data_IF_415592419610
#
_entry.id   IF_415592419610
#
_cell.length_a   1.000
_cell.length_b   1.000
_cell.length_c   1.000
_cell.angle_alpha   90.00
_cell.angle_beta   90.00
_cell.angle_gamma   90.00
#
_symmetry.space_group_name_H-M   'P 1'
#
loop_
_entity.id
_entity.type
_entity.pdbx_description
1 polymer ?
#
# COMPACT_ATOMS: atom_id res chain seq x y z
N UNK A 1 60.00 26.52 -27.68
CA UNK A 1 58.53 26.64 -27.49
C UNK A 1 56.95 26.35 -28.09
N UNK A 2 57.30 26.70 -29.94
CA UNK A 2 56.58 26.25 -30.73
C UNK A 2 56.35 24.20 -30.50
N UNK A 3 57.36 23.89 -30.69
CA UNK A 3 57.32 22.29 -31.00
C UNK A 3 56.65 21.20 -29.49
N UNK A 4 56.72 22.36 -28.32
CA UNK A 4 56.06 21.90 -27.65
C UNK A 4 54.34 21.78 -27.14
N UNK A 5 53.74 22.79 -28.01
CA UNK A 5 52.15 23.38 -27.86
C UNK A 5 52.04 22.54 -29.30
N UNK A 6 52.51 22.01 -30.54
CA UNK A 6 52.40 21.22 -31.67
C UNK A 6 52.24 19.64 -31.42
N UNK A 7 52.68 19.26 -30.11
CA UNK A 7 53.02 17.81 -29.57
C UNK A 7 51.40 17.64 -28.46
N UNK A 8 50.87 18.56 -27.97
CA UNK A 8 49.94 18.96 -27.35
C UNK A 8 48.44 18.77 -27.96
N UNK A 9 48.46 19.48 -29.00
CA UNK A 9 47.57 19.67 -29.79
C UNK A 9 47.24 18.33 -30.51
N UNK A 10 48.63 17.62 -30.84
CA UNK A 10 47.99 15.96 -31.65
C UNK A 10 47.58 15.02 -30.87
N UNK A 11 47.65 15.23 -29.28
CA UNK A 11 47.03 14.72 -27.80
C UNK A 11 45.83 14.66 -27.86
N UNK A 12 45.49 15.71 -28.73
CA UNK A 12 43.69 15.99 -28.22
C UNK A 12 42.99 14.82 -28.87
N UNK A 13 42.00 14.17 -28.75
CA UNK A 13 41.02 13.39 -29.17
C UNK A 13 40.51 13.68 -30.00
N UNK A 14 39.94 13.14 -31.59
CA UNK A 14 39.23 13.85 -32.65
C UNK A 14 37.59 13.73 -32.16
N UNK A 15 37.18 14.75 -32.92
CA UNK A 15 36.17 14.77 -32.90
C UNK A 15 35.38 13.48 -32.86
N UNK A 16 35.85 12.70 -33.88
CA UNK A 16 34.89 11.40 -34.21
C UNK A 16 35.40 10.09 -32.92
N UNK A 17 36.61 10.38 -32.62
CA UNK A 17 36.99 9.87 -31.30
C UNK A 17 35.81 10.30 -29.79
N UNK A 18 35.86 11.62 -29.65
CA UNK A 18 34.62 11.83 -28.54
C UNK A 18 33.36 11.29 -28.85
N UNK A 19 33.34 12.06 -30.20
CA UNK A 19 31.50 11.41 -30.19
C UNK A 19 31.51 9.79 -30.21
N UNK A 20 32.67 8.74 -30.54
CA UNK A 20 32.73 7.53 -30.58
C UNK A 20 32.04 7.02 -28.65
N UNK A 21 33.33 7.83 -27.95
CA UNK A 21 33.36 8.31 -26.78
C UNK A 21 31.75 8.55 -26.07
N UNK A 22 31.47 9.51 -26.64
CA UNK A 22 30.01 9.59 -26.06
C UNK A 22 28.85 9.00 -26.26
N UNK A 23 29.31 8.40 -27.59
CA UNK A 23 28.22 7.27 -28.08
C UNK A 23 28.39 6.44 -27.27
N UNK A 24 29.46 5.48 -26.89
CA UNK A 24 29.71 4.11 -25.37
C UNK A 24 29.09 4.65 -24.22
N UNK A 25 29.31 5.97 -23.95
CA UNK A 25 29.12 6.24 -22.25
C UNK A 25 27.60 6.38 -22.53
N UNK A 26 26.82 6.90 -23.77
CA UNK A 26 25.28 6.88 -23.93
C UNK A 26 24.85 5.59 -24.01
N UNK A 27 25.24 4.28 -24.44
CA UNK A 27 25.01 2.80 -24.55
C UNK A 27 25.52 2.33 -23.35
N UNK A 28 26.14 2.88 -22.71
CA UNK A 28 27.11 2.11 -21.14
C UNK A 28 25.13 2.39 -20.21
N UNK A 29 24.81 4.14 -20.20
CA UNK A 29 24.37 4.09 -19.47
C UNK A 29 22.75 3.33 -19.56
N UNK A 30 22.47 3.30 -21.14
CA UNK A 30 21.21 2.58 -21.51
C UNK A 30 21.04 1.26 -21.08
N UNK A 31 22.55 0.73 -21.15
CA UNK A 31 22.12 -0.73 -21.02
C UNK A 31 22.38 -0.53 -18.95
N UNK A 32 22.98 0.37 -17.97
CA UNK A 32 22.70 0.19 -16.73
C UNK A 32 21.22 0.64 -16.07
N UNK A 33 20.38 1.32 -17.05
CA UNK A 33 19.44 1.55 -17.16
C UNK A 33 17.95 0.77 -17.13
N UNK A 34 18.36 -0.22 -18.56
CA UNK A 34 17.80 -1.49 -18.85
C UNK A 34 17.65 -2.67 -17.54
N UNK A 35 19.25 -2.99 -17.08
CA UNK A 35 19.31 -3.63 -16.19
C UNK A 35 18.91 -3.27 -14.80
N UNK A 36 18.89 -1.95 -14.37
CA UNK A 36 18.34 -1.71 -13.44
C UNK A 36 16.71 -1.78 -13.13
N UNK A 37 15.81 -1.60 -14.62
CA UNK A 37 14.96 -1.71 -14.60
C UNK A 37 14.32 -2.99 -14.69
N UNK A 38 14.97 -4.10 -15.76
CA UNK A 38 14.55 -5.55 -15.66
C UNK A 38 14.71 -5.86 -14.04
N UNK A 39 15.80 -5.43 -13.68
CA UNK A 39 16.12 -6.06 -11.44
C UNK A 39 14.84 -5.64 -10.70
N UNK A 40 14.44 -4.73 -11.26
CA UNK A 40 12.78 -3.58 -10.41
C UNK A 40 11.50 -4.60 -10.66
N UNK A 41 11.38 -4.99 -12.36
CA UNK A 41 10.20 -5.91 -12.80
C UNK A 41 10.08 -7.19 -12.67
N UNK A 42 11.70 -7.77 -12.40
CA UNK A 42 11.85 -9.29 -12.27
C UNK A 42 10.91 -9.14 -10.40
N UNK A 43 11.41 -8.56 -9.90
CA UNK A 43 10.51 -8.09 -8.01
C UNK A 43 10.98 -9.54 -7.56
N UNK A 44 10.17 -9.90 -5.95
CA UNK A 44 9.89 -11.15 -5.35
C UNK A 44 8.38 -11.75 -5.93
N UNK A 45 8.40 -12.70 -5.91
CA UNK A 45 7.22 -13.86 -5.82
C UNK A 45 6.41 -13.74 -6.92
N UNK A 46 5.24 -13.91 -7.29
CA UNK A 46 4.60 -14.71 -5.90
C UNK A 46 4.69 -16.15 -6.20
N UNK A 47 4.27 -16.51 -4.76
CA UNK A 47 4.64 -17.75 -4.57
C UNK A 47 3.10 -18.60 -5.46
N UNK A 48 3.38 -19.50 -6.47
CA UNK A 48 2.30 -19.31 -7.60
C UNK A 48 0.71 -20.18 -6.53
N UNK A 49 1.23 -21.60 -6.06
CA UNK A 49 0.88 -21.91 -5.13
C UNK A 49 -0.08 -21.79 -3.85
N UNK A 50 0.20 -20.28 -3.09
CA UNK A 50 -0.49 -20.19 -2.75
C UNK A 50 -1.64 -18.85 -2.74
N UNK A 51 -1.06 -18.59 -4.26
CA UNK A 51 -2.17 -17.52 -4.96
C UNK A 51 -3.21 -18.51 -5.76
N UNK A 52 -2.83 -19.89 -6.14
CA UNK A 52 -3.96 -20.80 -6.90
C UNK A 52 -5.09 -21.05 -5.29
N UNK A 53 -4.26 -20.86 -4.11
CA UNK A 53 -5.00 -21.64 -3.31
C UNK A 53 -5.99 -20.69 -2.59
N UNK A 54 -5.67 -19.48 -2.66
CA UNK A 54 -6.86 -17.68 -2.70
C UNK A 54 -7.93 -18.01 -4.27
N UNK A 55 -7.37 -18.43 -5.11
CA UNK A 55 -8.66 -17.86 -6.16
C UNK A 55 -9.19 -19.62 -6.04
N UNK A 56 -8.60 -20.54 -5.15
CA UNK A 56 -9.82 -21.91 -5.83
C UNK A 56 -10.98 -21.59 -4.57
N UNK A 57 -10.95 -20.71 -3.40
CA UNK A 57 -11.58 -20.58 -2.48
C UNK A 57 -13.40 -20.09 -2.89
N UNK A 58 -13.60 -21.08 -2.85
CA UNK A 58 -15.49 -20.48 -2.96
C UNK A 58 -15.80 -19.14 -2.51
N UNK A 59 -15.73 -18.93 -1.37
CA UNK A 59 -15.85 -17.97 -0.46
C UNK A 59 -14.86 -16.34 -0.91
N UNK A 60 -14.28 -16.39 -1.45
CA UNK A 60 -13.50 -14.87 -2.11
C UNK A 60 -13.34 -15.55 -3.54
N UNK A 61 -13.52 -14.17 -4.54
CA UNK A 61 -13.65 -13.82 -5.49
C UNK A 61 -12.13 -13.02 -5.63
N UNK A 62 -11.56 -13.23 -6.89
CA UNK A 62 -10.55 -12.85 -7.02
C UNK A 62 -10.42 -12.15 -8.93
N UNK A 63 -10.39 -11.17 -8.61
CA UNK A 63 -10.29 -10.05 -10.05
C UNK A 63 -9.21 -9.82 -10.34
N UNK A 64 -8.65 -9.35 -11.75
CA UNK A 64 -7.37 -8.95 -11.68
C UNK A 64 -8.00 -7.93 -13.02
N UNK A 65 -7.93 -6.69 -12.13
CA UNK A 65 -7.86 -5.16 -12.77
C UNK A 65 -7.33 -4.38 -13.57
N UNK A 66 -7.47 -3.12 -14.56
CA UNK A 66 -6.51 -2.48 -14.65
C UNK A 66 -5.40 -1.47 -13.27
N UNK A 67 -6.07 -1.74 -12.41
CA UNK A 67 -5.66 -0.88 -11.15
C UNK A 67 -4.85 -1.70 -10.06
N UNK A 68 -4.74 -3.17 -10.01
CA UNK A 68 -4.51 -4.36 -9.62
C UNK A 68 -5.46 -5.47 -9.36
N UNK A 69 -5.24 -6.27 -8.45
CA UNK A 69 -5.97 -7.52 -8.22
C UNK A 69 -6.66 -7.18 -6.98
N UNK A 70 -8.46 -7.38 -6.96
CA UNK A 70 -9.44 -7.25 -6.41
C UNK A 70 -9.45 -8.78 -5.81
N UNK A 71 -9.75 -8.42 -4.08
CA UNK A 71 -10.00 -9.88 -3.48
C UNK A 71 -11.41 -9.37 -3.17
N UNK A 72 -12.28 -9.96 -2.90
CA UNK A 72 -13.88 -9.75 -1.98
C UNK A 72 -14.04 -10.80 -1.96
N UNK A 73 -15.23 -10.88 -0.78
CA UNK A 73 -16.15 -12.08 -0.19
C UNK A 73 -17.63 -12.27 -0.73
N UNK A 74 -18.21 -11.02 -1.65
CA UNK A 74 -19.38 -11.03 -1.74
C UNK A 74 -19.74 -10.08 -3.27
N UNK A 75 -20.65 -9.00 -3.60
CA UNK A 75 -21.08 -8.40 -4.25
C UNK A 75 -20.66 -6.56 -3.37
N UNK A 76 -19.89 -5.84 -4.57
CA UNK A 76 -19.64 -4.76 -4.07
C UNK A 76 -20.65 -3.56 -3.39
N UNK A 77 -20.62 -3.46 -2.33
CA UNK A 77 -22.31 -2.47 -1.97
C UNK A 77 -21.58 -1.35 -1.41
N UNK A 78 -22.58 0.18 -0.62
CA UNK A 78 -22.49 1.01 0.33
C UNK A 78 -21.75 0.24 1.52
N UNK A 79 -21.98 -1.09 1.58
CA UNK A 79 -21.81 -1.38 3.00
C UNK A 79 -20.50 -2.19 3.28
N UNK A 80 -19.94 -2.49 2.05
CA UNK A 80 -18.28 -2.84 1.76
C UNK A 80 -17.54 -1.91 2.16
N UNK A 81 -16.41 -2.66 3.19
CA UNK A 81 -15.13 -2.08 3.70
C UNK A 81 -14.36 -1.69 2.40
N UNK A 82 -13.83 -1.21 1.59
CA UNK A 82 -12.78 -0.68 0.76
C UNK A 82 -11.54 -0.64 1.61
N UNK A 83 -10.15 -1.52 0.86
CA UNK A 83 -8.85 -1.14 1.80
C UNK A 83 -8.28 -1.36 -0.22
N UNK A 84 -7.52 0.00 0.25
CA UNK A 84 -6.39 0.18 -1.22
C UNK A 84 -4.93 -0.77 -0.65
N UNK A 85 -4.20 -1.36 -1.10
CA UNK A 85 -3.08 -1.95 -0.44
C UNK A 85 -2.20 -1.95 -1.23
N UNK A 86 -0.78 -1.15 -1.26
CA UNK A 86 0.31 -1.06 -1.64
C UNK A 86 1.20 -1.99 -1.19
N UNK A 87 1.22 -2.84 -2.16
CA UNK A 87 2.67 -4.18 -1.95
C UNK A 87 4.08 -3.43 -1.41
N UNK A 88 4.69 -3.92 -1.13
CA UNK A 88 5.76 -3.95 -0.66
C UNK A 88 7.60 -3.48 -1.65
N UNK A 89 8.06 -3.00 -1.49
CA UNK A 89 9.53 -2.84 -2.53
C UNK A 89 9.69 -3.58 -3.58
N UNK A 90 9.99 -3.95 -4.85
CA UNK A 90 10.60 -4.94 -5.36
C UNK A 90 9.79 -6.28 -5.28
N UNK A 91 8.21 -6.33 -4.66
CA UNK A 91 7.18 -7.68 -4.41
C UNK A 91 6.33 -7.54 -5.57
N UNK A 92 5.81 -8.35 -6.12
CA UNK A 92 4.55 -8.79 -7.15
C UNK A 92 3.53 -8.56 -6.22
N UNK A 93 2.76 -7.93 -7.18
CA UNK A 93 1.68 -7.48 -6.05
C UNK A 93 0.84 -8.50 -5.80
N UNK A 94 0.63 -9.68 -6.74
CA UNK A 94 0.01 -10.74 -6.62
C UNK A 94 0.18 -11.50 -5.66
N UNK A 95 1.76 -11.25 -4.69
CA UNK A 95 2.32 -11.69 -3.71
C UNK A 95 1.06 -11.61 -2.10
N UNK A 96 0.67 -10.55 -2.47
CA UNK A 96 -0.63 -9.71 -1.25
C UNK A 96 -1.91 -10.85 -1.43
N UNK A 97 -2.05 -11.45 -2.83
CA UNK A 97 -3.49 -11.94 -2.55
C UNK A 97 -4.14 -12.81 -1.97
N UNK A 98 -2.96 -13.61 -1.49
CA UNK A 98 -3.52 -14.60 -0.16
C UNK A 98 -3.70 -13.60 1.06
N UNK A 99 -2.57 -12.84 1.08
CA UNK A 99 -3.27 -12.15 2.50
C UNK A 99 -4.54 -11.40 2.31
N UNK A 100 -4.86 -10.70 1.20
CA UNK A 100 -5.75 -10.01 0.86
C UNK A 100 -7.44 -10.62 0.96
N UNK A 101 -7.21 -12.27 0.55
CA UNK A 101 -8.11 -13.43 0.89
C UNK A 101 -8.81 -13.88 2.76
N UNK A 102 -7.34 -13.85 3.19
CA UNK A 102 -7.59 -14.03 4.81
C UNK A 102 -7.85 -12.32 5.69
N UNK A 103 -7.87 -11.44 5.12
CA UNK A 103 -8.48 -10.12 5.73
C UNK A 103 -9.78 -9.81 4.70
N UNK A 104 -10.57 -10.32 4.27
CA UNK A 104 -11.44 -10.67 3.56
C UNK A 104 -12.00 -11.48 4.67
N UNK A 105 -11.73 -12.65 4.58
CA UNK A 105 -12.35 -14.10 5.25
C UNK A 105 -12.35 -13.53 6.74
N UNK A 106 -11.71 -12.56 7.39
CA UNK A 106 -11.15 -12.27 8.96
C UNK A 106 -12.41 -11.37 9.11
N UNK A 107 -13.01 -10.17 7.87
CA UNK A 107 -14.19 -9.72 7.99
C UNK A 107 -15.49 -10.09 8.39
N UNK A 108 -16.07 -9.36 9.86
CA UNK A 108 -17.60 -9.85 10.26
C UNK A 108 -18.52 -8.78 9.08
N UNK A 109 -17.71 -8.33 8.00
CA UNK A 109 -18.68 -7.40 6.91
C UNK A 109 -18.03 -7.25 5.74
N UNK A 110 -18.94 -7.35 4.79
CA UNK A 110 -18.43 -7.66 2.97
C UNK A 110 -17.23 -6.36 2.93
N UNK A 111 -15.72 -7.07 2.30
CA UNK A 111 -14.98 -6.29 2.80
C UNK A 111 -14.43 -6.31 0.56
N UNK A 112 -13.70 -5.34 0.50
CA UNK A 112 -12.81 -5.07 -0.56
C UNK A 112 -11.29 -5.04 -0.70
N UNK A 113 -10.33 -5.89 -0.97
CA UNK A 113 -9.35 -5.23 -0.56
C UNK A 113 -8.44 -5.14 -1.86
N UNK A 114 -8.03 -3.98 -2.68
CA UNK A 114 -7.45 -3.95 -3.93
C UNK A 114 -6.12 -4.00 -3.88
N UNK A 115 -5.33 -4.99 -4.26
CA UNK A 115 -3.58 -4.66 -4.38
C UNK A 115 -2.81 -4.39 -5.35
N UNK A 116 -2.34 -3.35 -5.17
CA UNK A 116 -2.33 -2.66 -6.69
C UNK A 116 -1.11 -2.79 -7.10
N UNK A 117 -1.23 -2.02 -8.27
CA UNK A 117 -0.07 -2.76 -9.07
C UNK A 117 0.62 -1.76 -9.37
N UNK A 118 2.10 -1.62 -9.72
CA UNK A 118 2.98 -0.34 -9.61
C UNK A 118 3.59 -0.56 -10.74
N UNK A 119 4.22 -0.13 -11.56
CA UNK A 119 5.82 0.17 -12.29
C UNK A 119 6.65 -0.92 -11.87
N UNK A 120 7.59 -1.28 -12.57
CA UNK A 120 8.37 -2.17 -11.52
C UNK A 120 8.56 -2.78 -10.09
N UNK A 121 7.41 -2.92 -9.89
CA UNK A 121 6.88 -3.26 -8.12
C UNK A 121 7.25 -2.31 -7.46
N UNK A 122 7.59 -0.75 -7.76
CA UNK A 122 7.74 -0.09 -6.55
C UNK A 122 6.39 0.96 -6.69
N UNK A 123 6.09 0.87 -5.39
CA UNK A 123 4.92 2.13 -5.07
C UNK A 123 5.36 3.38 -5.34
N UNK A 124 6.06 3.81 -5.06
CA UNK A 124 6.67 5.45 -5.35
C UNK A 124 6.28 5.69 -6.51
N UNK A 125 6.09 4.92 -7.92
CA UNK A 125 6.27 5.06 -9.45
C UNK A 125 4.60 4.82 -9.90
N UNK A 126 3.78 4.47 -8.24
CA UNK A 126 2.07 4.78 -8.68
C UNK A 126 1.22 5.17 -7.36
N UNK A 127 1.62 6.49 -7.38
CA UNK A 127 0.98 7.12 -6.19
C UNK A 127 -0.53 7.93 -6.25
N UNK A 128 -0.79 7.46 -7.40
CA UNK A 128 -2.35 8.00 -7.72
C UNK A 128 -3.19 7.10 -7.71
N UNK A 129 -2.54 5.53 -7.50
CA UNK A 129 -3.21 4.37 -7.77
C UNK A 129 -4.23 3.73 -6.62
N UNK A 130 -4.28 4.51 -5.71
CA UNK A 130 -5.47 4.53 -4.94
C UNK A 130 -6.84 5.00 -4.88
N UNK A 131 -6.52 6.55 -5.54
CA UNK A 131 -7.57 7.51 -6.81
C UNK A 131 -8.60 6.78 -7.56
N UNK A 132 -8.00 5.80 -8.12
CA UNK A 132 -7.85 5.34 -9.25
C UNK A 132 -9.13 3.97 -9.10
N UNK A 133 -8.39 3.26 -7.80
CA UNK A 133 -9.31 2.55 -6.99
C UNK A 133 -10.64 2.65 -6.63
N UNK A 134 -10.75 3.70 -6.18
CA UNK A 134 -11.78 4.45 -5.55
C UNK A 134 -12.54 4.63 -6.61
N UNK A 135 -12.14 5.46 -7.61
CA UNK A 135 -12.90 5.55 -9.09
C UNK A 135 -13.64 4.94 -9.67
N UNK A 136 -12.82 3.48 -9.33
CA UNK A 136 -13.55 2.12 -9.82
C UNK A 136 -14.18 1.65 -9.42
N UNK A 137 -14.31 2.02 -7.57
CA UNK A 137 -15.68 0.79 -7.14
C UNK A 137 -16.43 2.35 -6.54
N UNK A 138 -17.33 3.22 -7.21
CA UNK A 138 -18.07 4.29 -6.30
C UNK A 138 -19.10 4.22 -5.60
N UNK A 139 -19.37 2.45 -5.80
CA UNK A 139 -20.53 1.90 -4.44
C UNK A 139 -19.73 1.57 -2.88
N UNK A 140 -18.80 1.74 -3.14
CA UNK A 140 -18.12 1.65 -1.59
C UNK A 140 -17.68 2.99 -1.12
N UNK A 141 -18.55 3.41 0.42
CA UNK A 141 -18.99 4.51 0.89
C UNK A 141 -17.24 5.18 2.33
N UNK A 142 -16.69 3.55 2.43
CA UNK A 142 -16.19 3.12 3.48
C UNK A 142 -14.65 2.69 2.92
N UNK A 143 -13.97 3.89 2.89
CA UNK A 143 -12.13 3.28 2.42
C UNK A 143 -11.58 3.37 3.40
N UNK A 144 -10.26 2.42 3.77
CA UNK A 144 -8.96 1.97 4.05
C UNK A 144 -7.76 2.37 3.26
N UNK A 145 -6.59 2.96 3.21
CA UNK A 145 -5.44 2.64 2.39
C UNK A 145 -4.34 2.60 2.86
N UNK A 146 -3.83 1.59 2.71
CA UNK A 146 -2.49 0.69 3.98
C UNK A 146 -1.80 0.45 2.78
N UNK A 147 -0.31 -0.68 3.41
CA UNK A 147 0.00 -1.57 2.29
C UNK A 147 1.82 -2.04 4.07
N UNK A 148 2.14 -3.02 2.57
CA UNK A 148 3.37 -3.29 3.35
C UNK A 148 4.87 -2.65 3.35
N UNK A 149 5.59 -2.54 4.34
CA UNK A 149 6.96 -1.95 3.88
C UNK A 149 7.12 -0.78 3.36
N UNK A 150 7.87 -0.44 1.88
CA UNK A 150 7.53 0.56 0.84
C UNK A 150 6.65 1.35 0.84
N UNK A 151 5.31 -0.12 0.81
CA UNK A 151 4.04 0.13 0.04
C UNK A 151 3.02 0.87 1.06
N UNK A 152 3.38 1.00 2.73
CA UNK A 152 2.67 0.88 3.42
C UNK A 152 3.31 3.09 3.50
N UNK A 153 4.01 3.31 4.03
CA UNK A 153 4.88 4.46 3.86
C UNK A 153 4.60 5.15 2.58
N UNK A 154 4.17 5.06 1.34
CA UNK A 154 4.18 5.80 0.12
C UNK A 154 2.31 5.53 0.05
N UNK A 155 1.49 4.75 1.25
CA UNK A 155 -0.15 4.83 1.16
C UNK A 155 0.46 5.95 2.34
N UNK A 156 1.00 5.89 3.54
CA UNK A 156 1.10 7.12 4.61
C UNK A 156 1.32 8.35 3.51
N UNK A 157 1.83 8.50 2.84
CA UNK A 157 2.09 10.01 2.26
C UNK A 157 1.25 10.31 1.49
N UNK A 158 0.35 9.26 0.35
CA UNK A 158 -1.03 9.44 -0.16
C UNK A 158 -1.69 9.77 0.66
N UNK A 159 -2.19 9.03 2.11
CA UNK A 159 -3.30 9.56 2.72
C UNK A 159 -3.09 11.03 3.34
N UNK A 160 -1.84 11.64 3.43
CA UNK A 160 -1.29 12.71 3.61
C UNK A 160 -1.48 13.95 2.69
N UNK A 161 -1.56 13.45 1.90
CA UNK A 161 -2.29 14.66 0.51
C UNK A 161 -3.83 14.60 0.55
N UNK A 162 -4.52 13.47 0.91
CA UNK A 162 -5.87 12.75 0.51
C UNK A 162 -6.43 12.51 2.01
N UNK A 163 -6.69 13.30 2.98
CA UNK A 163 -7.10 12.52 4.23
C UNK A 163 -8.35 12.39 3.86
N UNK A 164 -9.25 13.53 3.69
CA UNK A 164 -10.78 13.42 3.52
C UNK A 164 -11.19 12.44 2.37
N UNK A 165 -10.03 11.81 1.86
CA UNK A 165 -11.16 10.50 1.26
C UNK A 165 -10.71 9.41 1.65
N UNK A 166 -9.91 9.01 2.78
CA UNK A 166 -10.02 8.02 3.69
C UNK A 166 -10.91 8.27 4.85
N UNK A 167 -11.14 6.42 5.26
CA UNK A 167 -11.23 6.78 6.32
C UNK A 167 -9.99 5.98 7.89
N UNK A 168 -8.95 5.41 6.99
CA UNK A 168 -8.48 4.70 8.26
C UNK A 168 -6.63 4.47 7.14
N UNK A 169 -5.66 4.55 7.66
CA UNK A 169 -4.55 4.08 7.74
C UNK A 169 -4.09 2.91 7.94
N UNK A 170 -3.65 1.88 7.19
CA UNK A 170 -3.21 0.29 7.57
C UNK A 170 -1.40 0.47 7.37
N UNK A 171 -0.99 0.08 8.37
CA UNK A 171 0.94 0.25 8.18
C UNK A 171 1.16 -1.56 8.59
N UNK A 172 1.59 -2.41 7.16
CA UNK A 172 1.81 -3.35 7.42
C UNK A 172 3.66 -3.73 7.70
N UNK A 173 4.46 -3.92 8.82
CA UNK A 173 5.56 -3.76 8.85
C UNK A 173 5.89 -2.50 8.43
N UNK A 174 5.49 -1.42 8.49
CA UNK A 174 5.65 -0.15 8.25
C UNK A 174 5.74 0.93 8.82
N UNK A 175 6.33 2.05 8.50
CA UNK A 175 6.24 3.56 9.75
C UNK A 175 5.56 4.54 8.69
N UNK A 176 5.48 5.65 9.13
CA UNK A 176 4.29 6.83 8.52
C UNK A 176 5.64 7.81 8.92
N UNK A 177 6.08 8.35 7.72
CA UNK A 177 7.34 9.52 7.94
C UNK A 177 6.43 11.10 7.51
N UNK A 178 5.13 11.20 7.56
CA UNK A 178 4.10 12.28 7.22
C UNK A 178 2.90 12.29 8.79
N UNK A 179 3.03 13.76 9.36
CA UNK A 179 2.35 13.65 10.52
C UNK A 179 0.39 14.19 9.88
N UNK A 180 0.02 12.76 10.42
CA UNK A 180 -1.57 12.39 10.11
C UNK A 180 -2.10 12.60 11.45
N UNK A 181 -1.39 12.92 12.81
CA UNK A 181 -1.90 13.36 13.75
C UNK A 181 -3.34 13.79 13.95
N UNK A 182 -3.87 14.98 13.71
CA UNK A 182 -4.57 15.60 13.15
C UNK A 182 -5.62 15.41 12.35
N UNK A 183 -5.28 14.33 11.43
CA UNK A 183 -5.49 13.97 10.30
C UNK A 183 -7.31 13.52 10.53
N UNK A 184 -7.48 13.07 11.62
CA UNK A 184 -9.06 12.18 11.68
C UNK A 184 -9.16 10.88 10.74
N UNK A 185 -8.11 10.73 10.69
CA UNK A 185 -8.08 9.34 10.37
C UNK A 185 -8.19 8.02 11.27
N UNK A 186 -8.77 6.87 11.24
CA UNK A 186 -7.97 5.41 12.35
C UNK A 186 -6.82 5.56 12.03
N UNK A 187 -6.00 4.89 13.18
CA UNK A 187 -5.09 4.11 12.21
C UNK A 187 -4.75 2.65 12.53
N UNK A 188 -4.23 2.04 12.08
CA UNK A 188 -3.44 0.54 12.40
C UNK A 188 -1.94 0.17 11.80
N UNK A 189 -1.33 0.06 12.93
CA UNK A 189 0.24 -0.82 12.86
C UNK A 189 -0.11 -1.97 13.47
N UNK A 190 0.33 -2.80 11.77
CA UNK A 190 0.58 -4.40 12.39
C UNK A 190 2.41 -4.88 12.45
N UNK A 191 2.81 -5.23 13.38
CA UNK A 191 3.87 -5.18 13.14
C UNK A 191 4.51 -7.14 13.17
N UNK A 192 5.15 -7.59 12.99
CA UNK A 192 6.17 -9.06 12.89
C UNK A 192 7.27 -8.17 14.01
N UNK A 193 6.71 -9.97 15.25
CA UNK A 193 7.70 -9.83 16.24
C UNK A 193 9.03 -10.41 16.15
N UNK A 194 9.44 -11.32 15.18
CA UNK A 194 10.40 -11.75 13.87
C UNK A 194 10.78 -10.96 12.87
N UNK A 195 10.24 -9.68 12.57
CA UNK A 195 10.65 -8.95 11.83
C UNK A 195 12.25 -8.54 11.59
N UNK A 196 12.72 -9.04 10.66
CA UNK A 196 14.23 -8.38 10.64
C UNK A 196 15.10 -7.14 9.99
N UNK A 197 13.74 -6.78 9.17
CA UNK A 197 14.05 -5.81 8.37
C UNK A 197 13.68 -4.29 8.55
N UNK A 198 12.49 -4.03 9.58
CA UNK A 198 11.71 -2.74 9.89
C UNK A 198 13.19 -1.97 10.57
N UNK A 199 13.05 -0.85 10.37
CA UNK A 199 13.33 0.00 11.28
C UNK A 199 12.96 0.26 12.88
N UNK A 200 13.16 -0.67 13.58
CA UNK A 200 12.02 -0.89 14.99
C UNK A 200 12.42 0.88 15.77
N UNK A 201 13.40 1.47 15.21
CA UNK A 201 13.63 2.89 16.28
C UNK A 201 12.62 3.86 15.76
N UNK A 202 13.16 3.65 14.70
CA UNK A 202 12.11 4.76 13.23
C UNK A 202 10.60 4.48 13.77
N UNK A 203 10.30 3.23 13.38
CA UNK A 203 8.97 2.64 13.62
C UNK A 203 8.20 3.18 14.91
N UNK A 204 8.87 3.36 15.72
CA UNK A 204 8.69 3.68 17.76
C UNK A 204 9.02 5.55 17.43
N UNK A 205 9.08 5.83 16.92
CA UNK A 205 9.20 7.03 16.74
C UNK A 205 8.59 7.55 15.89
N UNK A 206 8.03 7.41 14.96
CA UNK A 206 7.32 7.65 13.44
C UNK A 206 5.72 7.42 14.16
N UNK A 207 5.59 7.10 15.38
CA UNK A 207 4.16 6.67 15.90
C UNK A 207 3.60 8.47 16.51
N UNK A 208 4.20 9.27 17.00
CA UNK A 208 3.99 10.61 17.10
C UNK A 208 3.16 10.49 15.86
N UNK A 209 3.64 10.88 14.45
CA UNK A 209 3.10 11.33 13.42
C UNK A 209 1.41 10.20 13.09
N UNK A 210 1.24 9.53 13.86
CA UNK A 210 -0.36 8.94 13.86
C UNK A 210 -1.21 9.93 14.91
N UNK A 211 -2.36 9.21 14.58
CA UNK A 211 -2.78 9.56 15.49
C UNK A 211 -3.46 8.84 17.07
N UNK A 212 -3.55 9.87 17.85
CA UNK A 212 -3.47 9.33 19.13
C UNK A 212 -4.40 7.86 19.45
N UNK A 213 -5.00 8.03 18.80
CA UNK A 213 -5.67 6.19 19.69
C UNK A 213 -5.32 5.43 18.59
N UNK A 214 -4.40 5.30 17.62
CA UNK A 214 -3.80 4.74 16.38
C UNK A 214 -3.60 3.10 17.36
N UNK A 215 -3.79 1.98 16.77
CA UNK A 215 -3.73 0.68 17.22
C UNK A 215 -2.32 0.27 16.94
N UNK A 216 -1.97 -0.30 17.81
CA UNK A 216 -0.20 -1.65 17.62
C UNK A 216 -0.31 -2.53 17.81
N UNK A 217 -0.41 -3.58 16.48
CA UNK A 217 -0.21 -4.90 17.53
C UNK A 217 0.60 -4.98 16.68
N UNK A 218 1.65 -5.97 17.35
CA UNK A 218 2.87 -7.02 17.64
C UNK A 218 2.25 -8.77 17.36
N UNK A 219 2.29 -9.42 16.29
CA UNK A 219 2.28 -10.67 15.92
C UNK A 219 3.88 -11.68 15.85
N UNK A 220 3.64 -12.33 17.32
CA UNK A 220 4.57 -13.09 17.54
C UNK A 220 4.99 -14.29 16.27
N UNK A 221 6.28 -14.34 16.12
CA UNK A 221 6.46 -15.44 15.27
C UNK A 221 6.69 -14.67 13.76
N UNK A 222 5.82 -13.84 13.22
CA UNK A 222 5.48 -13.47 11.82
C UNK A 222 6.93 -12.59 11.37
N UNK A 223 7.51 -13.17 10.86
CA UNK A 223 9.19 -11.86 9.66
C UNK A 223 8.06 -11.05 9.09
N UNK A 224 9.24 -10.56 8.46
CA UNK A 224 8.67 -8.84 7.33
C UNK A 224 7.88 -9.75 6.22
N UNK A 225 9.07 -10.91 5.95
CA UNK A 225 8.13 -11.94 4.58
C UNK A 225 6.89 -12.58 4.61
N UNK A 226 6.53 -12.54 6.00
CA UNK A 226 5.16 -13.30 6.41
C UNK A 226 3.81 -12.44 6.05
N UNK A 227 3.82 -11.11 5.91
CA UNK A 227 3.12 -10.47 5.40
C UNK A 227 1.86 -10.96 3.88
N UNK A 228 2.93 -11.01 3.15
CA UNK A 228 2.84 -11.75 1.22
C UNK A 228 3.53 -12.97 1.55
N UNK A 229 3.31 -13.88 0.50
CA UNK A 229 3.60 -14.99 -0.03
C UNK A 229 4.31 -14.47 -1.25
N UNK A 230 5.56 -14.03 -0.91
CA UNK A 230 6.81 -13.74 -2.14
C UNK A 230 8.15 -14.90 -1.39
N UNK A 231 8.20 -14.94 -0.41
CA UNK A 231 8.98 -15.90 -0.21
C UNK A 231 9.94 -15.21 0.71
N UNK A 232 11.13 -15.63 1.03
CA UNK A 232 12.15 -15.14 1.63
C UNK A 232 13.03 -14.08 1.15
N UNK A 233 13.30 -12.96 2.02
CA UNK A 233 14.33 -11.75 1.19
C UNK A 233 15.08 -11.28 2.84
N UNK A 234 16.36 -10.84 1.66
CA UNK A 234 17.55 -10.62 2.19
C UNK A 234 17.70 -9.51 3.53
N UNK A 235 17.97 -9.98 4.83
CA UNK A 235 18.03 -9.52 6.13
C UNK A 235 16.89 -9.41 6.83
N UNK A 236 15.93 -10.43 5.93
CA UNK A 236 14.72 -10.70 7.18
C UNK A 236 14.99 -12.23 7.70
N UNK A 237 14.93 -12.93 9.25
CA UNK A 237 15.19 -13.61 9.89
C UNK A 237 13.83 -14.66 9.59
N UNK A 238 14.34 -15.55 10.20
CA UNK A 238 13.40 -16.74 9.73
C UNK A 238 12.21 -16.22 10.91
N UNK A 239 11.06 -16.63 10.14
CA UNK A 239 9.47 -16.60 11.25
C UNK A 239 9.61 -18.00 11.89
N UNK A 240 8.90 -17.98 13.30
CA UNK A 240 8.47 -19.08 13.78
C UNK A 240 7.37 -19.72 12.97
N UNK A 241 6.32 -18.84 12.73
CA UNK A 241 5.23 -19.07 12.35
C UNK A 241 5.11 -19.63 10.40
N UNK A 242 4.42 -20.67 10.26
CA UNK A 242 4.63 -20.65 8.86
C UNK A 242 3.92 -19.70 7.93
N UNK A 243 4.64 -19.96 6.70
CA UNK A 243 3.72 -18.66 5.70
C UNK A 243 2.75 -18.56 5.30
N UNK A 244 1.80 -19.56 5.73
CA UNK A 244 0.58 -19.59 5.68
C UNK A 244 -0.17 -19.19 6.92
N UNK A 245 0.60 -19.56 7.86
CA UNK A 245 -0.21 -19.35 9.56
C UNK A 245 0.33 -17.48 9.60
N UNK A 246 1.41 -17.07 8.83
CA UNK A 246 1.62 -15.16 9.39
C UNK A 246 1.01 -14.78 8.38
N UNK A 247 0.15 -15.14 7.15
CA UNK A 247 -0.70 -14.19 6.39
C UNK A 247 -2.49 -14.48 7.25
N UNK A 248 -2.23 -15.76 7.84
CA UNK A 248 -3.70 -15.72 8.50
C UNK A 248 -3.61 -14.66 9.62
N UNK A 249 -2.78 -14.27 10.21
CA UNK A 249 -2.63 -14.32 11.72
C UNK A 249 -2.55 -12.62 11.07
N UNK A 250 -2.24 -12.41 10.36
CA UNK A 250 -2.13 -10.93 9.38
C UNK A 250 -3.50 -10.20 9.06
N UNK A 251 -4.12 -11.38 8.23
CA UNK A 251 -5.34 -11.15 7.70
C UNK A 251 -6.56 -11.21 8.64
N UNK A 252 -6.61 -11.71 9.70
CA UNK A 252 -7.38 -11.61 11.14
C UNK A 252 -7.34 -10.58 11.93
N UNK A 253 -6.41 -10.05 12.03
CA UNK A 253 -5.80 -8.88 12.77
C UNK A 253 -6.83 -7.53 12.03
N UNK A 254 -6.73 -7.95 10.72
CA UNK A 254 -6.52 -6.34 9.67
C UNK A 254 -8.16 -6.36 9.38
N UNK A 255 -8.50 -8.03 9.27
CA UNK A 255 -10.26 -8.11 8.70
C UNK A 255 -11.65 -7.45 10.11
N UNK A 256 -10.61 -8.18 11.22
CA UNK A 256 -11.08 -7.42 12.65
C UNK A 256 -11.47 -6.31 12.71
N UNK A 257 -10.09 -5.64 12.55
CA UNK A 257 -10.31 -4.29 12.73
C UNK A 257 -11.14 -3.06 11.82
N UNK A 258 -10.93 -3.87 10.60
CA UNK A 258 -11.93 -3.03 9.47
C UNK A 258 -13.31 -3.26 9.72
N UNK A 259 -13.63 -4.38 10.48
CA UNK A 259 -14.89 -4.85 10.56
C UNK A 259 -15.74 -3.82 11.57
N UNK A 260 -14.69 -3.51 12.92
CA UNK A 260 -15.08 -2.51 13.83
C UNK A 260 -15.06 -1.11 13.50
N UNK A 261 -14.57 -0.48 12.80
CA UNK A 261 -14.26 0.49 12.21
C UNK A 261 -15.24 1.19 11.09
N UNK A 262 -15.55 0.23 10.47
CA UNK A 262 -16.75 0.65 9.48
C UNK A 262 -18.12 0.76 9.97
N UNK A 263 -18.09 0.39 11.00
CA UNK A 263 -19.77 0.33 12.02
C UNK A 263 -19.21 1.72 12.52
N UNK A 264 -18.37 2.30 13.36
CA UNK A 264 -18.02 3.93 13.71
C UNK A 264 -18.48 4.75 12.74
N UNK A 265 -17.87 4.64 11.34
CA UNK A 265 -17.91 5.57 10.26
C UNK A 265 -19.31 5.37 10.18
N UNK A 266 -20.22 4.44 10.33
CA UNK A 266 -21.32 4.64 9.58
C UNK A 266 -22.47 5.50 10.46
N UNK A 267 -22.24 5.17 12.00
CA UNK A 267 -22.97 5.77 12.99
C UNK A 267 -22.63 7.95 12.71
N UNK A 268 -21.02 8.00 12.91
CA UNK A 268 -20.98 9.11 12.60
C UNK A 268 -20.99 9.93 11.61
N UNK A 269 -21.54 9.21 10.11
CA UNK A 269 -22.21 9.86 8.92
C UNK A 269 -23.33 9.82 8.96
N UNK A 270 -24.39 8.68 10.21
CA UNK A 270 -25.95 8.65 10.57
C UNK A 270 -26.07 10.04 11.08
N UNK A 271 -24.78 10.12 11.90
CA UNK A 271 -25.12 11.41 12.99
C UNK A 271 -25.17 12.92 12.42
N UNK A 272 -24.08 13.28 11.48
CA UNK A 272 -23.98 14.08 10.85
C UNK A 272 -24.80 14.43 10.13
N UNK A 273 -25.98 13.71 9.40
CA UNK A 273 -27.03 13.72 8.23
C UNK A 273 -28.26 13.75 9.24
N UNK A 274 -28.45 13.33 10.28
CA UNK A 274 -29.61 13.79 11.24
C UNK A 274 -29.94 15.54 11.74
N UNK A 275 -28.32 16.08 12.08
CA UNK A 275 -28.01 16.64 12.73
C UNK A 275 -28.21 18.06 11.47
N UNK A 276 -27.91 18.23 10.31
CA UNK A 276 -28.51 18.55 9.46
C UNK A 276 -29.91 18.84 8.91
N UNK A 277 -30.69 17.69 9.23
CA UNK A 277 -32.39 17.42 8.82
C UNK A 277 -33.21 18.19 9.88
N UNK A 278 -32.23 18.37 10.83
CA UNK A 278 -33.36 19.50 12.16
C UNK A 278 -33.44 20.68 12.40
N UNK A 279 -32.55 21.43 11.49
CA UNK A 279 -32.70 23.05 10.85
C UNK A 279 -33.53 23.02 9.17
N UNK A 280 -34.58 23.26 9.64
CA UNK A 280 -35.15 23.56 8.61
C UNK A 280 -36.84 23.38 8.46
N UNK A 281 -37.63 23.54 9.76
CA UNK A 281 -39.15 23.41 10.03
C UNK A 281 -39.08 24.92 10.55
N UNK A 282 -38.65 26.18 10.38
CA UNK A 282 -39.76 27.37 11.38
C UNK A 282 -40.96 27.52 10.28
N UNK A 283 -42.04 26.95 11.27
CA UNK A 283 -43.16 27.46 11.02
C UNK A 283 -43.52 28.98 11.19
N UNK A 284 -44.22 29.10 9.81
CA UNK A 284 -44.58 31.04 9.62
C UNK A 284 -46.30 30.95 10.21
N UNK A 285 -46.28 31.44 11.66
CA UNK A 285 -47.56 31.63 11.84
C UNK A 285 -48.23 32.63 11.04
N UNK A 286 -49.69 32.88 10.69
CA UNK A 286 -50.09 34.01 10.34
C UNK A 286 -50.73 35.54 10.82
N UNK A 287 -49.86 36.57 10.13
CA UNK A 287 -50.52 37.56 11.20
C UNK A 287 -52.08 38.22 10.75
N UNK A 288 -52.38 38.59 11.73
CA UNK A 288 -53.69 38.57 11.04
C UNK A 288 -53.74 40.55 10.71
N UNK A 289 -54.47 40.89 9.91
CA UNK A 289 -55.06 42.42 9.73
C UNK A 289 -55.81 42.43 8.38
#
# INVERSE_FOLDING_TARGET
MRNSLDSIARRLPTRRTLALAAGAVVLLSAIVVAAGAAYFAAGLGPNADAVAAAEADPDVAVDRTPVGTAVRDGPVTASTVGFVYYPGGRVSHESYVPTAAEIVAGSDRAALVVVVDAPLNLAVLAPDRADRVRERYPDVDAWAVGGHSLGGAMACRHAAGNAGAYDALVLHAAYCDRDLSQSGLDALVVLGGADGVIDAERERASRENLPADARVVELDGVNHAGFGAYGPQPGDGPASLSPAASRRAVGNVTGTWLSERGAVTRERRSRSVSHRGSAGVLTAAPVAG
#
